data_IF_036255787248
#
_entry.id   IF_036255787248
#
_cell.length_a   1.000
_cell.length_b   1.000
_cell.length_c   1.000
_cell.angle_alpha   90.00
_cell.angle_beta   90.00
_cell.angle_gamma   90.00
#
_symmetry.space_group_name_H-M   'P 1'
#
loop_
_entity.id
_entity.type
_entity.pdbx_description
1 polymer ?
#
# COMPACT_ATOMS: atom_id res chain seq x y z
N UNK A 1 8.97 10.63 8.59
CA UNK A 1 7.40 11.42 8.75
C UNK A 1 6.25 10.54 8.44
N UNK A 2 5.11 10.83 9.57
CA UNK A 2 3.90 10.13 9.13
C UNK A 2 2.75 10.79 8.17
N UNK A 3 2.09 10.02 7.23
CA UNK A 3 1.21 10.05 6.47
C UNK A 3 0.12 10.75 6.99
N UNK A 4 -0.15 10.91 8.19
CA UNK A 4 -1.36 11.43 9.45
C UNK A 4 -0.74 13.11 9.69
N UNK A 5 0.68 13.29 10.12
CA UNK A 5 1.21 14.00 10.66
C UNK A 5 1.02 15.38 9.34
N UNK A 6 1.64 14.71 8.03
CA UNK A 6 1.33 15.19 7.09
C UNK A 6 -0.08 15.97 6.22
N UNK A 7 -1.05 15.32 6.33
CA UNK A 7 -2.83 15.69 6.48
C UNK A 7 -2.66 16.48 7.79
N UNK A 8 -2.43 16.82 8.53
CA UNK A 8 -2.90 17.61 9.80
C UNK A 8 -1.79 18.94 9.72
N UNK A 9 -0.64 19.07 9.07
CA UNK A 9 -0.06 19.59 9.23
C UNK A 9 0.41 20.77 7.74
N UNK A 10 -0.33 19.83 6.80
CA UNK A 10 -0.49 20.65 5.52
C UNK A 10 -2.15 21.24 5.43
N UNK A 11 -2.73 20.43 6.01
CA UNK A 11 -4.63 21.14 5.83
C UNK A 11 -5.31 21.09 6.59
N UNK A 12 -4.47 20.98 8.01
CA UNK A 12 -5.10 21.11 9.22
C UNK A 12 -5.91 20.28 9.97
N UNK A 13 -5.70 20.39 11.71
CA UNK A 13 -6.67 19.27 12.02
C UNK A 13 -8.60 19.20 12.08
N UNK A 14 -8.95 20.50 11.54
CA UNK A 14 -10.10 20.53 10.80
C UNK A 14 -10.81 19.73 9.67
N UNK A 15 -10.29 19.53 8.99
CA UNK A 15 -10.46 19.09 7.68
C UNK A 15 -9.80 17.30 7.51
N UNK A 16 -8.66 17.13 8.71
CA UNK A 16 -8.94 16.04 9.02
C UNK A 16 -10.00 15.08 9.39
N UNK A 17 -10.62 15.94 11.09
CA UNK A 17 -11.99 15.92 11.35
C UNK A 17 -12.67 15.34 10.45
N UNK A 18 -12.94 16.35 9.57
CA UNK A 18 -14.01 15.91 8.05
C UNK A 18 -14.09 14.85 7.57
N UNK A 19 -12.39 14.53 7.65
CA UNK A 19 -12.26 13.07 6.89
C UNK A 19 -12.65 11.95 7.38
N UNK A 20 -12.85 11.72 8.77
CA UNK A 20 -13.55 10.60 10.01
C UNK A 20 -14.76 10.95 9.40
N UNK A 21 -15.27 12.19 9.94
CA UNK A 21 -16.96 12.47 9.76
C UNK A 21 -17.71 11.73 8.16
N UNK A 22 -17.16 12.07 6.97
CA UNK A 22 -16.92 11.50 6.10
C UNK A 22 -17.19 9.45 5.85
N UNK A 23 -15.73 9.33 6.09
CA UNK A 23 -16.07 7.85 6.71
C UNK A 23 -16.75 7.24 7.41
N UNK A 24 -17.36 8.37 8.36
CA UNK A 24 -18.27 7.63 9.64
C UNK A 24 -19.81 7.52 8.80
N UNK A 25 -20.01 8.58 7.53
CA UNK A 25 -21.19 8.80 7.29
C UNK A 25 -20.84 7.06 6.09
N UNK A 26 -19.97 6.62 5.95
CA UNK A 26 -20.40 5.32 5.07
C UNK A 26 -19.37 5.32 3.69
N UNK A 27 -19.26 6.44 3.13
CA UNK A 27 -17.75 6.51 2.75
C UNK A 27 -16.82 6.18 2.42
N UNK A 28 -16.54 5.21 1.59
CA UNK A 28 -15.52 4.57 0.84
C UNK A 28 -14.50 5.32 1.51
N UNK A 29 -12.94 5.47 1.17
CA UNK A 29 -11.77 5.93 1.63
C UNK A 29 -11.21 6.91 0.41
N UNK A 30 -11.24 6.22 -0.70
CA UNK A 30 -11.35 7.13 -1.91
C UNK A 30 -12.68 8.25 -1.98
N UNK A 31 -13.59 8.22 -1.74
CA UNK A 31 -14.57 9.19 -1.90
C UNK A 31 -14.73 9.99 -0.62
N UNK A 32 -14.13 9.65 0.33
CA UNK A 32 -13.87 10.40 1.59
C UNK A 32 -13.02 11.70 1.50
N UNK A 33 -11.85 11.03 0.71
CA UNK A 33 -10.38 11.58 0.28
C UNK A 33 -11.21 13.01 -0.72
N UNK A 34 -11.75 12.40 -1.65
CA UNK A 34 -12.10 12.98 -2.85
C UNK A 34 -13.31 14.08 -2.60
N UNK A 35 -14.21 13.96 -1.38
CA UNK A 35 -14.65 14.84 -1.08
C UNK A 35 -14.12 16.29 -0.28
N UNK A 36 -13.43 15.24 1.03
CA UNK A 36 -12.47 16.92 1.92
C UNK A 36 -11.25 17.31 1.04
N UNK A 37 -10.88 16.26 0.26
CA UNK A 37 -9.43 17.47 -0.20
C UNK A 37 -9.37 17.07 -1.59
N UNK A 38 -10.39 16.63 -2.30
CA UNK A 38 -10.37 17.01 -3.85
C UNK A 38 -9.14 15.77 -4.52
N UNK A 39 -8.87 14.80 -4.28
CA UNK A 39 -8.07 13.59 -4.78
C UNK A 39 -8.05 12.13 -3.61
N UNK A 40 -7.90 11.50 -5.02
CA UNK A 40 -7.79 10.31 -4.03
C UNK A 40 -6.80 9.79 -3.33
N UNK A 41 -6.66 8.47 -3.02
CA UNK A 41 -5.89 8.04 -2.27
C UNK A 41 -4.19 7.68 -3.13
N UNK A 42 -4.59 7.89 -4.77
CA UNK A 42 -3.29 8.46 -5.45
C UNK A 42 -3.00 9.39 -5.36
N UNK A 43 -3.41 10.44 -5.25
CA UNK A 43 -3.03 11.77 -5.08
C UNK A 43 -2.49 12.18 -3.79
N UNK A 44 -3.12 11.50 -2.61
CA UNK A 44 -2.31 11.79 -1.62
C UNK A 44 -0.93 11.20 -1.16
N UNK A 45 -0.64 10.14 -2.38
CA UNK A 45 0.35 9.41 -2.15
C UNK A 45 1.19 10.49 -2.91
N UNK A 46 1.22 10.69 -4.12
CA UNK A 46 1.93 11.94 -5.13
C UNK A 46 2.34 13.11 -4.46
N UNK A 47 0.93 13.88 -3.30
CA UNK A 47 1.24 15.03 -3.04
C UNK A 47 2.54 14.88 -1.77
N UNK A 48 2.04 13.78 -1.14
CA UNK A 48 2.65 13.85 0.52
C UNK A 48 4.68 12.88 -0.12
N UNK A 49 4.90 12.55 -1.19
CA UNK A 49 5.89 11.98 -1.62
C UNK A 49 6.61 13.53 -2.57
N UNK A 50 5.79 14.49 -2.98
CA UNK A 50 5.98 15.62 -3.24
C UNK A 50 6.74 16.52 -2.10
N UNK A 51 5.29 16.51 -1.31
CA UNK A 51 6.24 17.36 0.33
C UNK A 51 7.78 16.73 1.25
N UNK A 52 7.55 15.95 0.44
CA UNK A 52 9.14 14.85 1.17
C UNK A 52 10.47 15.00 0.32
N UNK A 53 10.36 15.42 -0.90
CA UNK A 53 11.35 15.39 -2.03
C UNK A 53 11.62 13.97 -2.24
N UNK A 54 10.52 13.11 -2.26
CA UNK A 54 10.67 11.56 -2.81
C UNK A 54 10.40 11.83 -4.77
N UNK A 55 11.12 10.38 -4.57
CA UNK A 55 10.62 10.23 -6.42
C UNK A 55 9.05 10.31 -6.63
N UNK A 56 8.76 10.92 -7.62
CA UNK A 56 7.35 10.32 -8.38
C UNK A 56 7.00 8.82 -8.48
N UNK A 57 5.74 7.73 -8.03
CA UNK A 57 5.51 7.28 -8.37
C UNK A 57 5.42 6.42 -9.97
N UNK A 58 6.21 5.37 -10.12
CA UNK A 58 5.41 4.88 -11.21
C UNK A 58 4.78 3.87 -11.42
N UNK A 59 3.76 4.91 -11.57
CA UNK A 59 1.96 4.12 -11.31
C UNK A 59 1.85 3.05 -12.89
N UNK A 60 1.80 2.10 -13.09
CA UNK A 60 1.14 0.82 -14.63
C UNK A 60 0.58 2.19 -14.81
N UNK A 61 0.37 2.08 -16.17
CA UNK A 61 -0.42 2.50 -17.13
C UNK A 61 -1.72 1.56 -16.80
N UNK A 62 -2.96 2.05 -16.44
CA UNK A 62 -3.98 1.17 -16.23
C UNK A 62 -4.28 0.56 -18.02
N UNK A 63 -4.26 -0.36 -17.33
CA UNK A 63 -4.65 -1.78 -18.58
C UNK A 63 -5.53 -1.49 -19.48
N UNK A 64 -5.37 -0.87 -20.73
CA UNK A 64 -6.21 -0.75 -21.37
C UNK A 64 -6.91 -1.92 -21.92
N UNK A 65 -8.51 -2.07 -21.94
CA UNK A 65 -8.91 -3.32 -22.02
C UNK A 65 -8.74 -4.02 -22.81
N UNK A 66 -8.15 -4.59 -22.78
CA UNK A 66 -7.42 -5.48 -24.04
C UNK A 66 -8.51 -6.05 -24.66
N UNK A 67 -8.57 -5.55 -25.63
CA UNK A 67 -9.32 -5.55 -27.18
C UNK A 67 -9.67 -7.02 -27.34
N UNK A 68 -10.18 -7.62 -27.46
CA UNK A 68 -10.98 -8.79 -27.37
C UNK A 68 -9.88 -9.73 -27.99
N UNK A 69 -8.87 -10.67 -27.54
CA UNK A 69 -7.92 -11.46 -28.75
C UNK A 69 -8.80 -12.44 -29.29
N UNK A 70 -8.22 -11.87 -30.69
CA UNK A 70 -9.23 -12.94 -31.67
C UNK A 70 -9.20 -14.30 -31.37
N UNK A 71 -9.57 -14.84 -30.99
CA UNK A 71 -10.16 -16.53 -30.63
C UNK A 71 -9.74 -17.18 -32.15
N UNK A 72 -8.55 -16.92 -32.34
CA UNK A 72 -7.70 -17.72 -32.82
C UNK A 72 -8.27 -19.62 -32.90
N UNK A 73 -8.87 -20.01 -34.22
CA UNK A 73 -9.32 -21.08 -33.46
C UNK A 73 -8.15 -22.15 -33.06
N UNK A 74 -8.91 -22.52 -32.22
CA UNK A 74 -8.12 -23.69 -31.41
C UNK A 74 -7.76 -24.92 -32.54
N UNK A 75 -6.89 -24.95 -32.90
CA UNK A 75 -6.09 -26.12 -33.31
C UNK A 75 -5.80 -27.05 -31.93
N UNK A 76 -6.80 -27.71 -31.20
CA UNK A 76 -6.57 -28.72 -30.66
C UNK A 76 -5.33 -29.98 -30.91
N UNK A 77 -3.83 -29.92 -30.92
CA UNK A 77 -2.96 -30.56 -30.93
C UNK A 77 -1.61 -30.54 -30.01
N UNK A 78 -1.60 -31.58 -28.74
CA UNK A 78 -1.21 -32.62 -28.29
C UNK A 78 -0.33 -31.18 -27.03
N UNK A 79 -0.52 -31.70 -25.88
CA UNK A 79 0.66 -32.25 -24.93
C UNK A 79 1.61 -31.57 -24.45
N UNK A 80 1.13 -31.00 -23.48
CA UNK A 80 1.88 -29.89 -22.58
C UNK A 80 1.53 -29.50 -21.78
N UNK A 81 1.30 -30.25 -19.91
CA UNK A 81 1.33 -29.83 -19.15
C UNK A 81 1.84 -28.51 -18.42
N UNK A 82 1.53 -27.53 -17.97
CA UNK A 82 1.33 -26.21 -17.43
C UNK A 82 -0.03 -26.16 -16.68
N UNK A 83 -0.62 -27.70 -15.64
CA UNK A 83 -0.98 -27.13 -14.83
C UNK A 83 0.66 -26.61 -13.60
N UNK A 84 0.91 -25.83 -13.65
CA UNK A 84 2.12 -25.27 -12.95
C UNK A 84 1.76 -24.08 -12.48
N UNK A 85 1.14 -23.65 -11.45
CA UNK A 85 1.53 -22.84 -10.08
C UNK A 85 1.00 -21.68 -10.18
N UNK A 86 -0.43 -21.46 -10.03
CA UNK A 86 -1.34 -20.59 -9.15
C UNK A 86 -0.66 -20.73 -7.46
N UNK A 87 -0.33 -19.57 -7.46
CA UNK A 87 0.03 -19.31 -5.43
C UNK A 87 1.76 -19.27 -5.66
N UNK A 88 2.43 -17.97 -5.84
CA UNK A 88 3.53 -17.26 -5.07
C UNK A 88 3.65 -16.52 -4.22
N UNK A 89 2.49 -15.68 -3.37
CA UNK A 89 3.02 -15.73 -2.11
C UNK A 89 3.78 -14.38 -1.52
N UNK A 90 3.64 -13.08 -0.95
CA UNK A 90 4.71 -12.45 -0.38
C UNK A 90 6.09 -12.96 -0.12
N UNK A 91 6.87 -12.12 -0.16
CA UNK A 91 8.12 -11.82 0.73
C UNK A 91 8.97 -10.86 -0.03
N UNK A 92 9.46 -9.78 0.96
CA UNK A 92 10.02 -10.51 2.42
C UNK A 92 9.39 -8.43 2.90
N UNK A 93 8.75 -8.59 4.18
CA UNK A 93 9.07 -8.03 5.30
C UNK A 93 10.51 -8.37 6.10
N UNK A 94 11.05 -8.03 6.93
CA UNK A 94 11.89 -7.83 8.22
C UNK A 94 13.13 -8.83 7.85
N UNK A 95 14.20 -7.54 7.29
CA UNK A 95 15.15 -7.64 8.26
C UNK A 95 15.71 -6.88 9.47
N UNK A 96 14.62 -7.28 10.28
CA UNK A 96 14.65 -7.18 11.99
C UNK A 96 16.50 -7.18 12.32
N UNK A 97 17.10 -6.32 12.27
CA UNK A 97 18.30 -5.87 12.82
C UNK A 97 18.31 -5.47 14.23
N UNK A 98 18.06 -6.86 15.10
CA UNK A 98 17.99 -6.33 16.87
C UNK A 98 18.58 -7.70 17.43
N UNK A 99 20.27 -7.93 17.30
CA UNK A 99 20.89 -8.54 18.05
C UNK A 99 21.08 -7.71 18.86
N UNK A 100 21.16 -7.06 20.11
CA UNK A 100 21.26 -6.28 21.46
C UNK A 100 20.48 -7.02 22.34
N UNK A 101 20.91 -7.67 23.47
CA UNK A 101 20.42 -7.91 25.09
C UNK A 101 19.58 -8.61 25.49
N UNK A 102 19.60 -9.96 25.62
CA UNK A 102 19.36 -10.93 26.46
C UNK A 102 20.64 -11.28 27.33
N UNK A 103 20.16 -11.15 29.00
CA UNK A 103 21.29 -11.86 29.70
C UNK A 103 21.45 -11.06 31.07
N UNK A 104 20.67 -9.70 31.48
CA UNK A 104 20.74 -8.87 32.31
C UNK A 104 20.18 -9.58 33.58
N UNK A 105 20.06 -10.75 34.02
CA UNK A 105 19.38 -11.54 35.39
C UNK A 105 19.41 -12.51 35.72
N UNK A 106 21.05 -12.89 36.22
CA UNK A 106 21.46 -13.70 37.56
C UNK A 106 22.21 -13.01 38.02
N UNK A 107 21.61 -12.48 39.37
CA UNK A 107 21.89 -12.21 40.54
C UNK A 107 22.00 -13.43 41.52
N UNK A 108 23.09 -13.22 42.55
CA UNK A 108 23.26 -14.83 43.22
C UNK A 108 23.44 -16.18 43.14
N UNK A 109 24.62 -16.27 43.96
CA UNK A 109 25.06 -16.66 45.33
C UNK A 109 26.13 -17.13 45.69
N UNK A 110 27.20 -16.36 46.53
CA UNK A 110 27.90 -16.67 47.60
C UNK A 110 28.17 -18.51 47.72
N UNK A 111 29.64 -18.09 47.94
CA UNK A 111 30.38 -18.59 48.45
C UNK A 111 32.20 -18.61 48.09
#
# INVERSE_FOLDING_TARGET
WSLVSYLIDEYGEEQFAELFAEVKSGKRIEGALEAVYGFGQDGLEDEWRAANDLPPRVTPAAAEPDQPDDIAPLDEDDGGSSLALVIGLAIAVMAVATAVGFGGVLLARRI
#
